data_IF_952547277775
#
_entry.id   IF_952547277775
#
_cell.length_a   1.000
_cell.length_b   1.000
_cell.length_c   1.000
_cell.angle_alpha   90.00
_cell.angle_beta   90.00
_cell.angle_gamma   90.00
#
_symmetry.space_group_name_H-M   'P 1'
#
loop_
_entity.id
_entity.type
_entity.pdbx_description
1 polymer ?
#
# COMPACT_ATOMS: atom_id res chain seq x y z
N UNK A 1 3.86 33.01 2.42
CA UNK A 1 4.49 32.01 1.44
C UNK A 1 3.59 30.73 1.15
N UNK A 2 4.33 29.57 0.48
CA UNK A 2 3.18 28.69 0.29
C UNK A 2 3.89 27.99 1.14
N UNK A 3 3.04 26.93 1.62
CA UNK A 3 3.55 25.61 2.44
C UNK A 3 4.35 24.49 1.86
N UNK A 4 4.96 24.04 2.49
CA UNK A 4 5.41 22.39 1.67
C UNK A 4 4.70 21.60 1.08
N UNK A 5 3.48 21.43 1.76
CA UNK A 5 2.38 20.52 0.80
C UNK A 5 1.97 21.55 -0.12
N UNK A 6 1.69 22.53 -0.34
CA UNK A 6 1.13 23.37 -1.40
C UNK A 6 2.27 23.42 -2.50
N UNK A 7 3.57 23.23 -2.00
CA UNK A 7 4.60 23.49 -3.44
C UNK A 7 4.76 21.66 -3.73
N UNK A 8 4.48 20.81 -2.82
CA UNK A 8 4.95 19.34 -3.36
C UNK A 8 3.75 19.00 -4.37
N UNK A 9 2.83 19.17 -3.86
CA UNK A 9 1.47 18.85 -5.11
C UNK A 9 1.73 19.36 -6.43
N UNK A 10 2.46 20.68 -6.55
CA UNK A 10 2.95 21.30 -8.29
C UNK A 10 3.71 20.19 -9.00
N UNK A 11 4.34 19.20 -7.93
CA UNK A 11 5.55 18.21 -8.52
C UNK A 11 5.20 16.86 -8.57
N UNK A 12 4.92 16.66 -7.66
CA UNK A 12 4.09 15.22 -7.36
C UNK A 12 2.63 15.05 -6.68
N UNK A 13 2.03 14.02 -6.96
CA UNK A 13 0.83 13.70 -6.37
C UNK A 13 1.08 13.25 -5.04
N UNK A 14 0.05 13.53 -4.38
CA UNK A 14 -0.16 13.46 -2.97
C UNK A 14 -1.00 12.36 -2.94
N UNK A 15 -0.87 11.35 -1.74
CA UNK A 15 -1.41 10.30 -1.67
C UNK A 15 -1.84 9.97 -0.12
N UNK A 16 -2.68 10.00 0.44
CA UNK A 16 -2.71 9.75 1.84
C UNK A 16 -2.79 8.43 2.28
N UNK A 17 -1.93 7.83 2.98
CA UNK A 17 -1.43 6.82 3.89
C UNK A 17 -2.46 6.49 5.07
N UNK A 18 -3.71 6.52 4.88
CA UNK A 18 -4.15 6.25 6.02
C UNK A 18 -6.22 5.48 5.54
N UNK A 19 -6.56 4.90 6.80
CA UNK A 19 -7.90 4.58 6.80
C UNK A 19 -9.07 5.41 7.11
N UNK A 20 -8.47 6.99 7.43
CA UNK A 20 -8.95 7.72 8.41
C UNK A 20 -9.91 8.74 7.54
N UNK A 21 -10.91 8.86 7.44
CA UNK A 21 -11.76 9.23 6.60
C UNK A 21 -11.73 10.52 7.14
N UNK A 22 -11.94 10.96 8.17
CA UNK A 22 -11.34 12.61 8.41
C UNK A 22 -10.23 13.06 8.16
N UNK A 23 -9.49 12.44 8.28
CA UNK A 23 -8.11 12.62 7.89
C UNK A 23 -7.56 12.98 6.34
N UNK A 24 -8.43 12.28 5.43
CA UNK A 24 -8.70 12.34 3.95
C UNK A 24 -9.16 13.34 3.62
N UNK A 25 -10.54 13.74 4.16
CA UNK A 25 -11.28 14.68 3.84
C UNK A 25 -10.95 15.98 4.21
N UNK A 26 -9.73 16.07 5.30
CA UNK A 26 -9.15 17.31 5.83
C UNK A 26 -8.41 17.84 4.43
N UNK A 27 -7.17 16.70 4.74
CA UNK A 27 -6.27 17.03 3.66
C UNK A 27 -5.83 16.95 1.77
N UNK A 28 -7.65 16.53 1.28
CA UNK A 28 -8.16 16.28 -0.12
C UNK A 28 -6.47 15.69 -0.76
N UNK A 29 -5.83 14.37 -0.65
CA UNK A 29 -5.58 13.65 -1.25
C UNK A 29 -6.33 13.82 -2.66
N UNK A 30 -4.94 12.85 -3.78
CA UNK A 30 -5.61 12.57 -4.83
C UNK A 30 -6.02 11.33 -5.02
N UNK A 31 -5.30 10.44 -4.58
CA UNK A 31 -5.36 8.90 -4.44
C UNK A 31 -5.12 8.96 -2.50
N UNK A 32 -5.93 7.54 -2.23
CA UNK A 32 -5.50 7.06 -1.21
C UNK A 32 -4.87 5.55 -1.01
N UNK A 33 -4.31 5.45 0.22
CA UNK A 33 -3.73 3.76 0.09
C UNK A 33 -3.68 3.09 1.59
N UNK A 34 -4.71 1.62 1.63
CA UNK A 34 -4.66 1.40 2.88
C UNK A 34 -3.25 -0.22 3.05
N UNK A 35 -3.12 -0.58 4.56
CA UNK A 35 -3.00 -2.08 4.88
C UNK A 35 -3.62 -2.47 5.59
N UNK A 36 -3.07 -4.20 6.20
CA UNK A 36 -3.98 -4.47 7.24
C UNK A 36 -3.89 -3.91 8.68
N UNK A 37 -2.53 -3.19 8.66
CA UNK A 37 -3.15 -2.51 10.41
C UNK A 37 -3.77 -1.52 9.93
N UNK A 38 -3.94 -0.29 8.62
CA UNK A 38 -4.63 0.64 9.00
C UNK A 38 -6.34 0.43 8.71
N UNK A 39 -6.40 -0.65 8.23
CA UNK A 39 -7.61 -1.36 8.15
C UNK A 39 -7.76 -1.65 9.69
N UNK A 40 -7.23 -2.85 10.28
CA UNK A 40 -7.60 -3.05 11.50
C UNK A 40 -7.93 -1.71 12.72
N UNK A 41 -7.12 -0.84 12.23
CA UNK A 41 -7.12 0.26 13.66
C UNK A 41 -8.05 1.24 12.91
N UNK A 42 -8.76 1.59 11.33
CA UNK A 42 -9.70 1.96 11.25
C UNK A 42 -11.44 1.02 11.41
N UNK A 43 -11.16 -0.27 11.52
CA UNK A 43 -12.31 -1.26 12.12
C UNK A 43 -12.80 -0.56 13.61
N UNK A 44 -11.69 -0.54 14.24
CA UNK A 44 -12.02 -0.02 15.95
C UNK A 44 -12.73 1.36 15.92
N UNK A 45 -12.73 2.13 15.13
CA UNK A 45 -13.47 3.86 15.18
C UNK A 45 -14.73 3.76 14.93
N UNK A 46 -15.48 4.33 16.14
CA UNK A 46 -16.78 4.15 16.23
C UNK A 46 -17.33 4.75 14.66
N UNK A 47 -16.98 5.73 14.05
CA UNK A 47 -17.77 6.35 12.57
C UNK A 47 -17.97 5.17 11.85
N UNK A 48 -16.57 3.95 12.03
CA UNK A 48 -16.97 2.85 11.18
C UNK A 48 -17.24 1.56 11.83
N UNK A 49 -17.82 1.44 12.83
CA UNK A 49 -18.90 0.27 13.39
C UNK A 49 -19.80 -0.35 12.28
N UNK A 50 -21.01 1.21 11.79
CA UNK A 50 -22.29 0.54 10.99
C UNK A 50 -21.56 -0.06 10.07
N UNK A 51 -20.28 0.15 9.10
CA UNK A 51 -19.69 -0.49 7.83
C UNK A 51 -19.10 -2.14 8.07
N UNK A 52 -18.58 -1.81 9.79
CA UNK A 52 -18.23 -3.45 10.00
C UNK A 52 -19.09 -4.22 10.58
N UNK A 53 -20.35 -3.33 11.32
CA UNK A 53 -21.83 -3.92 11.56
C UNK A 53 -22.14 -4.87 10.47
N UNK A 54 -22.81 -4.28 8.89
CA UNK A 54 -23.27 -4.47 8.12
C UNK A 54 -22.16 -5.91 7.16
N UNK A 55 -21.40 -5.45 7.25
CA UNK A 55 -20.49 -6.29 6.60
C UNK A 55 -19.95 -7.70 7.34
N UNK A 56 -20.45 -7.81 8.57
CA UNK A 56 -20.72 -9.20 9.53
C UNK A 56 -22.00 -9.83 9.45
N UNK A 57 -23.02 -8.88 9.53
CA UNK A 57 -24.35 -9.74 9.31
C UNK A 57 -24.31 -10.20 8.06
N UNK A 58 -23.44 -9.66 6.70
CA UNK A 58 -23.60 -10.27 5.26
C UNK A 58 -23.08 -10.77 5.18
N UNK A 59 -22.01 -11.44 5.94
CA UNK A 59 -20.94 -13.01 6.24
C UNK A 59 -21.67 -14.05 6.90
N UNK A 60 -22.26 -13.30 7.77
CA UNK A 60 -23.19 -14.34 8.50
C UNK A 60 -24.25 -15.23 7.52
N UNK A 61 -25.28 -14.22 6.91
CA UNK A 61 -25.90 -14.70 5.71
C UNK A 61 -25.40 -15.47 5.06
N UNK A 62 -24.60 -15.26 4.17
CA UNK A 62 -23.96 -15.88 3.43
C UNK A 62 -23.36 -17.43 3.83
N UNK A 63 -22.83 -17.21 5.04
CA UNK A 63 -22.15 -18.25 5.64
C UNK A 63 -23.31 -19.55 6.25
N UNK A 64 -24.08 -18.88 6.60
CA UNK A 64 -25.17 -19.50 7.41
C UNK A 64 -25.33 -19.88 8.80
N UNK A 65 -26.55 -19.83 9.37
CA UNK A 65 -26.87 -20.06 10.92
C UNK A 65 -25.53 -21.51 12.23
N UNK A 66 -25.27 -22.19 11.15
CA UNK A 66 -24.45 -23.20 11.44
C UNK A 66 -22.65 -22.81 11.58
N UNK A 67 -22.20 -21.58 10.41
CA UNK A 67 -21.27 -21.77 10.62
C UNK A 67 -20.68 -20.78 12.22
N UNK A 68 -19.40 -21.08 12.16
CA UNK A 68 -18.43 -20.94 13.08
C UNK A 68 -18.15 -19.02 13.57
N UNK A 69 -17.83 -18.53 14.41
CA UNK A 69 -17.93 -16.77 14.07
C UNK A 69 -16.32 -16.42 13.83
N UNK A 70 -15.63 -17.77 13.93
CA UNK A 70 -14.50 -17.46 13.03
C UNK A 70 -14.46 -17.62 11.51
N UNK A 71 -15.19 -18.73 10.72
CA UNK A 71 -15.49 -18.69 9.98
C UNK A 71 -16.16 -17.47 8.81
N UNK A 72 -17.25 -16.89 9.47
CA UNK A 72 -17.66 -15.63 9.37
C UNK A 72 -17.32 -14.49 9.24
N UNK A 73 -16.27 -14.32 10.49
CA UNK A 73 -15.39 -13.41 10.22
C UNK A 73 -14.48 -13.51 9.55
N UNK A 74 -13.82 -14.29 9.00
CA UNK A 74 -13.09 -14.61 7.79
C UNK A 74 -13.24 -14.61 6.76
N UNK A 75 -14.91 -14.54 6.55
CA UNK A 75 -15.37 -14.35 5.26
C UNK A 75 -16.05 -12.97 5.42
N UNK A 76 -15.90 -11.87 6.28
CA UNK A 76 -16.19 -10.79 6.70
C UNK A 76 -15.11 -9.72 6.07
N UNK A 77 -13.56 -10.34 6.85
CA UNK A 77 -12.53 -9.76 6.41
C UNK A 77 -12.37 -9.69 4.81
N UNK A 78 -12.72 -10.37 4.03
CA UNK A 78 -12.63 -10.56 2.33
C UNK A 78 -13.54 -9.27 1.71
N UNK A 79 -14.24 -8.88 2.54
CA UNK A 79 -15.13 -7.47 1.89
C UNK A 79 -15.07 -6.41 2.37
N UNK A 80 -14.33 -6.74 3.90
CA UNK A 80 -14.13 -5.11 4.52
C UNK A 80 -13.01 -4.14 4.00
N UNK A 81 -12.22 -4.76 3.22
CA UNK A 81 -10.85 -4.03 2.58
C UNK A 81 -11.94 -3.00 1.64
N UNK A 82 -12.53 -4.12 1.00
CA UNK A 82 -13.28 -3.01 -0.27
C UNK A 82 -14.25 -1.86 0.17
N UNK A 83 -15.06 -2.34 1.07
CA UNK A 83 -16.51 -1.74 2.09
C UNK A 83 -15.79 -0.80 2.19
N UNK A 84 -14.34 -0.73 2.57
CA UNK A 84 -13.49 0.70 3.28
C UNK A 84 -13.31 1.62 2.06
N UNK A 85 -12.59 0.72 0.79
CA UNK A 85 -12.11 1.15 -0.19
C UNK A 85 -12.99 2.18 -0.89
N UNK A 86 -14.51 1.68 -0.81
CA UNK A 86 -15.47 1.97 -1.84
C UNK A 86 -15.94 3.77 -1.00
N UNK A 87 -15.28 3.44 0.74
CA UNK A 87 -16.25 4.76 1.19
C UNK A 87 -14.53 5.91 1.11
N UNK A 88 -13.66 5.69 1.32
CA UNK A 88 -12.77 6.25 0.54
C UNK A 88 -13.04 7.03 -0.86
N UNK A 89 -13.31 6.01 -1.90
CA UNK A 89 -13.72 6.72 -3.59
C UNK A 89 -14.78 7.38 -3.07
N UNK A 90 -15.43 7.66 -2.37
CA UNK A 90 -16.62 8.69 -2.20
C UNK A 90 -15.91 10.22 -2.20
N UNK A 91 -14.76 9.95 -1.54
CA UNK A 91 -14.09 11.43 -1.21
C UNK A 91 -12.84 11.55 -1.96
N UNK A 92 -12.12 10.57 -2.28
CA UNK A 92 -10.96 10.91 -3.25
C UNK A 92 -11.33 10.89 -4.94
N UNK A 93 -10.73 12.47 -5.66
CA UNK A 93 -11.11 12.14 -6.75
C UNK A 93 -10.27 10.75 -7.98
N UNK A 94 -9.26 10.85 -7.29
CA UNK A 94 -8.42 9.54 -8.06
C UNK A 94 -8.68 7.94 -7.79
N UNK A 95 -7.73 7.24 -6.81
CA UNK A 95 -7.52 6.14 -6.96
C UNK A 95 -7.68 5.25 -5.24
N UNK A 96 -8.28 4.04 -4.82
CA UNK A 96 -7.63 3.75 -3.74
C UNK A 96 -6.93 1.94 -3.95
N UNK A 97 -5.94 2.20 -3.30
CA UNK A 97 -5.21 0.30 -3.62
C UNK A 97 -6.25 0.07 -2.44
N UNK A 98 -6.31 -1.25 -2.64
CA UNK A 98 -6.59 -2.40 -1.95
C UNK A 98 -6.03 -4.12 -2.21
N UNK A 99 -5.69 -3.99 -0.92
CA UNK A 99 -4.52 -5.22 -0.75
C UNK A 99 -5.09 -7.04 -0.54
N UNK A 100 -4.70 -7.05 -1.30
CA UNK A 100 -4.54 -8.71 -1.52
C UNK A 100 -4.22 -9.59 0.52
N UNK A 101 -4.63 -10.81 0.62
CA UNK A 101 -3.68 -11.06 1.87
C UNK A 101 -2.63 -11.07 1.96
N UNK A 102 -1.59 -11.10 2.75
CA UNK A 102 -0.31 -10.75 3.00
C UNK A 102 0.45 -12.38 3.15
N UNK A 103 -0.45 -13.68 3.22
CA UNK A 103 -0.50 -15.01 4.15
C UNK A 103 -0.83 -15.70 2.24
N UNK A 104 -0.19 -14.95 1.18
CA UNK A 104 -0.80 -15.50 -0.10
C UNK A 104 0.49 -15.02 -0.88
N UNK A 105 1.45 -14.55 -0.21
CA UNK A 105 2.84 -13.60 -0.86
C UNK A 105 3.54 -14.67 -1.62
N UNK A 106 3.33 -15.70 -1.48
CA UNK A 106 4.12 -16.91 -2.03
C UNK A 106 3.78 -17.77 -2.39
N UNK A 107 2.13 -17.36 -3.14
CA UNK A 107 0.83 -18.14 -3.89
C UNK A 107 0.40 -17.29 -5.29
N UNK A 108 0.94 -17.65 -6.10
CA UNK A 108 0.59 -16.50 -7.34
C UNK A 108 -1.17 -16.80 -7.71
N UNK A 109 -1.18 -18.58 -7.50
CA UNK A 109 -2.62 -18.73 -8.02
C UNK A 109 -3.79 -18.30 -6.95
N UNK A 110 -3.60 -18.37 -5.95
CA UNK A 110 -4.37 -17.83 -4.69
C UNK A 110 -4.35 -16.16 -5.10
N UNK A 111 -3.33 -15.54 -4.64
CA UNK A 111 -2.84 -14.41 -4.86
C UNK A 111 -4.06 -13.81 -6.57
N UNK A 112 -4.11 -14.58 -7.13
CA UNK A 112 -4.84 -13.80 -8.72
C UNK A 112 -6.24 -14.46 -8.20
N UNK A 113 -6.82 -15.28 -7.83
CA UNK A 113 -7.94 -15.46 -7.18
C UNK A 113 -8.83 -14.28 -6.53
N UNK A 114 -7.70 -14.06 -5.31
CA UNK A 114 -7.95 -13.08 -4.63
C UNK A 114 -8.15 -11.39 -5.05
N UNK A 115 -7.89 -11.22 -5.72
CA UNK A 115 -7.24 -10.01 -6.60
C UNK A 115 -8.24 -9.92 -7.34
N UNK A 116 -8.65 -11.34 -8.65
CA UNK A 116 -10.05 -11.02 -9.34
C UNK A 116 -11.44 -10.76 -8.64
N UNK A 117 -11.43 -11.43 -7.31
CA UNK A 117 -12.58 -11.36 -6.11
C UNK A 117 -12.70 -9.99 -5.90
N UNK A 118 -11.62 -9.11 -5.23
CA UNK A 118 -11.62 -7.85 -5.04
C UNK A 118 -12.23 -6.98 -5.96
N UNK A 119 -11.93 -7.50 -7.56
CA UNK A 119 -12.10 -6.66 -8.14
C UNK A 119 -13.84 -6.73 -8.78
N UNK A 120 -14.16 -8.02 -8.83
CA UNK A 120 -15.46 -8.01 -8.78
C UNK A 120 -16.12 -7.73 -7.76
N UNK A 121 -16.23 -7.46 -7.01
CA UNK A 121 -16.87 -6.96 -5.38
C UNK A 121 -16.63 -5.58 -5.72
N UNK A 122 -15.98 -4.57 -6.05
CA UNK A 122 -16.32 -3.20 -6.60
C UNK A 122 -16.84 -3.03 -7.66
N UNK A 123 -16.61 -4.09 -9.13
CA UNK A 123 -17.48 -3.90 -10.45
C UNK A 123 -19.15 -3.63 -9.71
N UNK A 124 -19.51 -5.35 -9.29
CA UNK A 124 -20.79 -5.05 -8.35
C UNK A 124 -21.51 -4.03 -7.72
N UNK A 125 -20.49 -3.06 -7.15
CA UNK A 125 -20.54 -1.79 -6.80
C UNK A 125 -21.29 -0.55 -7.75
N UNK A 126 -20.40 -1.11 -9.19
CA UNK A 126 -20.58 -0.06 -10.03
C UNK A 126 -19.46 0.71 -10.29
N UNK A 127 -17.99 0.29 -9.33
CA UNK A 127 -16.65 1.27 -9.45
C UNK A 127 -16.25 0.81 -10.47
N UNK A 128 -15.53 1.78 -11.32
CA UNK A 128 -14.53 1.24 -12.30
C UNK A 128 -13.41 0.65 -11.99
N UNK A 129 -12.73 -0.16 -12.40
CA UNK A 129 -11.23 -1.18 -12.66
C UNK A 129 -10.19 0.35 -12.46
N UNK A 130 -10.54 1.42 -13.30
CA UNK A 130 -9.75 2.68 -13.43
C UNK A 130 -9.21 3.54 -11.96
N UNK A 131 -10.60 2.66 -11.26
CA UNK A 131 -10.46 3.45 -9.94
C UNK A 131 -9.59 3.12 -8.73
N UNK A 132 -9.04 1.72 -9.30
CA UNK A 132 -9.01 0.55 -8.18
C UNK A 132 -6.78 0.14 -8.39
N UNK A 133 -6.43 0.30 -7.02
CA UNK A 133 -5.10 -0.70 -7.59
C UNK A 133 -5.02 -1.95 -6.67
N UNK A 134 -5.31 -2.85 -6.60
CA UNK A 134 -4.88 -4.42 -5.91
C UNK A 134 -3.54 -4.04 -5.32
N UNK A 135 -3.14 -4.16 -4.10
CA UNK A 135 -2.14 -4.01 -3.59
C UNK A 135 -1.72 -5.24 -3.17
N UNK A 136 -0.26 -5.66 -4.10
CA UNK A 136 0.14 -6.86 -3.98
C UNK A 136 1.57 -7.13 -3.51
N UNK A 137 2.30 -7.86 -2.39
CA UNK A 137 3.80 -7.95 -1.84
C UNK A 137 4.49 -7.98 -3.04
N UNK A 138 5.95 -7.74 -3.07
CA UNK A 138 6.73 -7.79 -4.36
C UNK A 138 7.61 -8.69 -4.10
N UNK A 139 6.96 -10.15 -3.74
CA UNK A 139 8.07 -11.26 -4.05
C UNK A 139 7.71 -11.58 -5.49
N UNK A 140 8.68 -12.70 -6.10
CA UNK A 140 8.97 -13.47 -7.17
C UNK A 140 7.35 -13.76 -7.78
N UNK A 141 6.56 -14.52 -6.97
CA UNK A 141 5.47 -14.80 -7.14
C UNK A 141 4.16 -13.78 -7.27
N UNK A 142 4.28 -12.72 -6.24
CA UNK A 142 3.51 -11.86 -6.17
C UNK A 142 3.40 -10.52 -7.76
N UNK A 143 4.57 -10.82 -8.14
CA UNK A 143 4.99 -9.83 -9.52
C UNK A 143 4.02 -10.57 -10.41
N UNK A 144 4.89 -12.18 -10.58
CA UNK A 144 3.69 -13.29 -11.50
C UNK A 144 2.65 -12.54 -11.84
N UNK A 145 1.96 -12.96 -10.57
CA UNK A 145 0.68 -12.69 -10.41
C UNK A 145 -0.19 -10.84 -11.30
N UNK A 146 0.61 -10.16 -10.72
CA UNK A 146 0.30 -9.11 -10.81
C UNK A 146 0.58 -8.77 -12.69
N UNK A 147 1.87 -9.51 -13.40
CA UNK A 147 2.02 -9.65 -14.75
C UNK A 147 1.02 -10.17 -15.37
N UNK A 148 0.00 -11.32 -15.00
CA UNK A 148 -1.28 -11.71 -15.61
C UNK A 148 -2.26 -10.82 -15.23
N UNK A 149 -2.80 -9.67 -13.94
CA UNK A 149 -3.54 -9.29 -13.51
C UNK A 149 -3.22 -7.97 -14.67
N UNK A 150 -2.55 -7.04 -14.56
CA UNK A 150 -1.99 -6.27 -15.80
C UNK A 150 -2.75 -6.55 -17.16
N UNK A 151 -2.39 -7.70 -17.86
CA UNK A 151 -2.77 -8.45 -19.16
C UNK A 151 -4.22 -7.98 -18.99
N UNK A 152 -4.83 -8.73 -17.52
CA UNK A 152 -6.66 -8.56 -17.78
C UNK A 152 -7.20 -7.10 -17.93
N UNK A 153 -6.63 -6.02 -17.77
CA UNK A 153 -6.90 -4.40 -17.05
C UNK A 153 -6.92 -4.50 -15.75
N UNK A 154 -6.61 -5.42 -14.93
CA UNK A 154 -6.90 -5.05 -13.49
C UNK A 154 -5.44 -4.42 -13.53
N UNK A 155 -5.39 -3.22 -12.38
CA UNK A 155 -4.20 -2.51 -12.42
C UNK A 155 -3.84 -2.52 -10.82
N UNK A 156 -2.01 -2.51 -10.73
CA UNK A 156 -1.57 -3.20 -9.85
C UNK A 156 -0.75 -2.11 -9.02
N UNK A 157 -0.68 -2.32 -7.18
CA UNK A 157 0.60 -1.50 -6.49
C UNK A 157 1.52 -2.44 -6.00
N UNK A 158 2.74 -2.88 -6.26
CA UNK A 158 3.60 -3.56 -5.74
C UNK A 158 3.88 -3.08 -4.83
N UNK A 159 3.59 -3.66 -3.33
CA UNK A 159 4.42 -2.98 -1.91
C UNK A 159 5.28 -3.89 -2.10
N UNK A 160 5.56 -3.54 0.21
CA UNK A 160 6.85 -4.41 0.45
C UNK A 160 8.10 -4.46 -0.24
N UNK A 161 8.19 -3.17 -1.13
CA UNK A 161 9.28 -3.15 -2.08
C UNK A 161 10.30 -2.64 -1.60
N UNK A 162 11.58 -3.02 -1.63
CA UNK A 162 12.48 -2.42 -1.03
C UNK A 162 14.53 -2.70 -1.56
N UNK A 163 14.21 -3.68 -2.06
CA UNK A 163 15.51 -3.84 -3.78
C UNK A 163 14.82 -3.33 -5.11
N UNK A 164 16.39 -2.66 -6.01
CA UNK A 164 15.96 -2.50 -7.07
C UNK A 164 15.62 -3.69 -7.94
N UNK A 165 16.43 -4.88 -7.30
CA UNK A 165 15.83 -6.29 -8.36
C UNK A 165 14.28 -6.37 -8.29
N UNK A 166 13.83 -5.47 -7.29
CA UNK A 166 12.50 -6.13 -7.06
C UNK A 166 11.50 -4.74 -7.99
N UNK A 167 12.17 -4.01 -8.00
CA UNK A 167 11.57 -3.18 -8.96
C UNK A 167 11.68 -2.99 -10.56
N UNK A 168 13.17 -3.63 -10.52
CA UNK A 168 13.07 -4.04 -12.33
C UNK A 168 12.40 -5.61 -12.68
N UNK A 169 12.48 -6.36 -11.87
CA UNK A 169 10.97 -6.80 -12.51
C UNK A 169 9.72 -6.93 -12.16
N UNK A 170 8.85 -5.54 -11.09
CA UNK A 170 8.08 -4.59 -11.37
C UNK A 170 7.93 -4.07 -12.68
N UNK A 171 9.02 -3.56 -13.23
CA UNK A 171 8.89 -2.60 -14.31
C UNK A 171 8.35 -3.60 -15.85
N UNK A 172 9.45 -4.77 -15.51
CA UNK A 172 9.32 -5.95 -17.07
C UNK A 172 7.91 -6.79 -16.98
N UNK A 173 7.34 -6.44 -15.56
CA UNK A 173 5.86 -6.93 -15.59
C UNK A 173 5.13 -6.19 -15.93
N UNK A 174 5.68 -4.90 -16.36
CA UNK A 174 4.75 -3.50 -16.77
C UNK A 174 3.54 -3.44 -15.87
N UNK A 175 3.70 -3.70 -14.25
CA UNK A 175 2.75 -3.17 -13.33
C UNK A 175 2.51 -1.58 -13.56
N UNK A 176 1.40 -1.42 -13.25
CA UNK A 176 1.07 0.29 -13.13
C UNK A 176 1.78 0.80 -12.26
N UNK A 177 2.03 0.69 -11.22
CA UNK A 177 2.66 1.23 -10.15
C UNK A 177 3.45 0.26 -8.85
N UNK A 178 4.28 0.79 -8.05
CA UNK A 178 5.12 0.16 -7.26
C UNK A 178 5.15 1.35 -6.07
N UNK A 179 5.16 0.75 -4.79
CA UNK A 179 5.40 1.48 -3.84
C UNK A 179 5.97 1.09 -2.92
N UNK A 180 7.92 1.32 -3.47
CA UNK A 180 9.23 1.12 -2.43
C UNK A 180 8.90 2.22 -1.20
N UNK A 181 9.38 1.68 0.43
CA UNK A 181 9.36 2.22 1.64
C UNK A 181 10.80 2.69 1.43
N UNK A 182 10.85 3.70 2.56
CA UNK A 182 11.69 4.65 2.60
C UNK A 182 11.82 4.26 4.09
N UNK A 183 11.17 4.88 4.67
CA UNK A 183 11.70 4.50 6.54
C UNK A 183 11.75 3.48 6.92
N UNK A 184 11.42 2.32 6.84
CA UNK A 184 11.66 0.62 7.05
C UNK A 184 13.20 0.72 6.47
N UNK A 185 13.41 1.15 5.36
CA UNK A 185 14.87 1.00 4.85
C UNK A 185 15.65 1.99 6.01
N UNK A 186 15.69 2.96 6.28
CA UNK A 186 16.23 3.89 7.08
C UNK A 186 16.04 3.14 8.83
N UNK A 187 15.12 2.49 9.16
CA UNK A 187 15.34 1.70 10.59
C UNK A 187 16.37 0.33 10.26
N UNK A 188 16.38 -0.43 9.46
CA UNK A 188 17.08 -1.32 8.84
C UNK A 188 18.86 -0.78 8.83
N UNK A 189 18.73 0.47 8.44
CA UNK A 189 20.27 0.75 8.28
C UNK A 189 20.23 1.49 9.97
N UNK A 190 19.75 2.35 10.35
CA UNK A 190 20.41 2.77 11.99
C UNK A 190 20.63 1.66 13.05
N UNK A 191 19.77 0.53 12.62
CA UNK A 191 20.08 -0.92 13.56
C UNK A 191 21.13 -1.42 13.51
N UNK A 192 21.70 -1.55 12.32
CA UNK A 192 22.64 -2.82 11.22
C UNK A 192 23.51 -1.36 11.69
N UNK A 193 23.54 -0.08 11.59
CA UNK A 193 25.13 1.01 11.64
C UNK A 193 25.41 1.32 12.92
N UNK A 194 24.50 1.46 13.86
CA UNK A 194 24.38 2.38 14.79
C UNK A 194 24.21 4.02 14.53
N UNK A 195 24.07 4.34 13.24
CA UNK A 195 24.29 5.61 12.75
C UNK A 195 23.33 6.47 12.05
N UNK A 196 22.78 7.62 12.60
CA UNK A 196 21.49 8.49 12.15
C UNK A 196 22.01 8.90 10.91
N UNK A 197 20.85 8.87 9.69
CA UNK A 197 20.76 9.01 8.40
C UNK A 197 19.91 10.06 8.32
N UNK A 198 20.06 11.13 7.63
CA UNK A 198 19.04 12.27 7.41
C UNK A 198 19.45 12.77 6.06
N UNK A 199 17.93 13.47 5.23
CA UNK A 199 18.39 14.20 3.62
C UNK A 199 18.90 13.28 2.69
N UNK A 200 19.45 13.82 2.07
CA UNK A 200 19.88 12.56 1.20
C UNK A 200 20.85 11.42 1.02
N UNK A 201 21.29 11.53 2.73
CA UNK A 201 22.11 10.95 2.88
C UNK A 201 21.40 9.42 3.70
N UNK A 202 20.17 9.85 3.39
CA UNK A 202 19.08 8.23 4.22
C UNK A 202 19.23 7.62 2.71
N UNK A 203 19.43 6.03 3.53
CA UNK A 203 19.51 4.98 2.48
C UNK A 203 17.73 4.49 1.72
N UNK A 204 16.82 4.96 2.18
CA UNK A 204 15.67 4.83 2.10
C UNK A 204 15.44 6.31 0.70
N UNK A 205 15.44 7.47 0.90
CA UNK A 205 15.63 8.43 -0.10
C UNK A 205 16.32 7.84 -1.28
N UNK A 206 17.80 7.25 -1.00
CA UNK A 206 18.87 6.61 -2.17
C UNK A 206 18.24 5.82 -2.75
N UNK A 207 17.68 4.67 -2.36
CA UNK A 207 16.68 3.45 -2.60
C UNK A 207 15.97 3.57 -3.84
N UNK A 208 14.80 4.90 -3.09
CA UNK A 208 13.80 5.31 -4.45
C UNK A 208 14.73 5.91 -4.92
N UNK A 209 15.60 6.97 -5.03
CA UNK A 209 15.96 8.32 -6.08
C UNK A 209 16.76 7.09 -6.79
N UNK A 210 17.27 6.16 -6.85
CA UNK A 210 18.03 5.07 -7.74
C UNK A 210 16.66 4.44 -8.46
N UNK A 211 15.25 3.54 -7.78
CA UNK A 211 15.19 3.24 -8.51
C UNK A 211 14.26 4.38 -9.54
N UNK A 212 13.73 5.81 -8.98
CA UNK A 212 13.11 6.21 -10.08
C UNK A 212 13.60 6.36 -11.15
N UNK A 213 15.50 7.16 -11.21
CA UNK A 213 16.07 7.12 -12.33
C UNK A 213 16.35 6.04 -12.83
N UNK A 214 16.37 4.59 -12.67
CA UNK A 214 16.38 3.85 -13.24
C UNK A 214 15.16 3.59 -14.57
N UNK A 215 14.21 4.19 -13.96
CA UNK A 215 12.68 3.73 -14.45
C UNK A 215 12.60 5.15 -15.75
N UNK A 216 13.14 5.79 -15.20
CA UNK A 216 13.06 7.21 -15.83
C UNK A 216 13.74 7.15 -17.30
N UNK A 217 15.14 6.43 -17.07
CA UNK A 217 16.17 6.43 -17.86
C UNK A 217 16.08 5.50 -18.63
N UNK A 218 15.22 4.67 -18.52
CA UNK A 218 14.86 3.80 -19.64
C UNK A 218 13.17 3.34 -20.16
N UNK A 219 12.69 4.49 -19.46
CA UNK A 219 11.20 5.22 -19.89
C UNK A 219 10.23 3.80 -19.83
N UNK A 220 10.16 3.54 -18.91
CA UNK A 220 9.35 2.49 -17.80
C UNK A 220 7.93 3.54 -17.75
N UNK A 221 6.75 2.54 -17.61
CA UNK A 221 5.35 3.64 -17.49
C UNK A 221 5.28 3.05 -15.98
N UNK A 222 5.58 2.20 -15.31
CA UNK A 222 5.20 1.87 -14.28
C UNK A 222 5.59 3.33 -13.36
N UNK A 223 5.01 3.80 -12.45
CA UNK A 223 4.42 4.85 -11.61
C UNK A 223 5.23 4.38 -10.29
N UNK A 224 6.08 5.64 -9.81
CA UNK A 224 7.04 5.37 -8.33
C UNK A 224 5.88 5.90 -7.53
N UNK A 225 5.81 5.20 -6.52
CA UNK A 225 5.05 5.78 -4.84
C UNK A 225 5.86 5.55 -4.07
N UNK A 226 6.62 6.80 -3.57
CA UNK A 226 7.43 6.82 -2.19
C UNK A 226 6.66 6.19 -0.92
N UNK A 227 6.46 5.61 0.05
CA UNK A 227 5.82 5.25 0.58
C UNK A 227 6.55 4.94 2.25
N UNK A 228 5.55 5.05 3.31
CA UNK A 228 6.69 4.35 4.76
C UNK A 228 7.77 5.83 5.53
N UNK A 229 6.89 6.68 5.43
CA UNK A 229 7.84 7.92 5.89
C UNK A 229 8.15 7.47 7.28
N UNK A 230 9.35 8.15 7.99
CA UNK A 230 9.87 8.53 8.92
C UNK A 230 9.83 9.92 9.03
N UNK A 231 10.05 11.08 8.42
CA UNK A 231 9.81 12.58 8.68
C UNK A 231 9.99 13.11 7.31
N UNK A 232 9.10 14.45 7.12
CA UNK A 232 9.31 15.49 6.08
C UNK A 232 10.24 15.72 5.20
N UNK A 233 12.04 15.19 6.01
CA UNK A 233 12.68 15.21 5.30
C UNK A 233 13.12 14.33 4.26
N UNK A 234 12.79 13.13 4.42
CA UNK A 234 12.60 11.86 3.53
C UNK A 234 11.40 12.06 2.13
N UNK A 235 10.78 13.23 2.46
CA UNK A 235 9.37 13.47 1.62
C UNK A 235 9.92 14.54 0.50
N UNK A 236 10.53 15.56 1.38
CA UNK A 236 11.36 16.85 0.34
C UNK A 236 12.36 16.55 -0.30
N UNK A 237 13.46 15.16 0.52
CA UNK A 237 14.48 15.23 -0.67
C UNK A 237 13.63 14.03 -1.71
N UNK A 238 12.68 13.58 -1.85
CA UNK A 238 11.83 13.04 -2.76
C UNK A 238 10.72 13.56 -4.02
N UNK A 239 10.96 15.09 -3.42
CA UNK A 239 9.70 16.22 -4.23
C UNK A 239 10.07 16.26 -5.89
N UNK A 240 9.01 15.70 -6.67
CA UNK A 240 9.33 15.57 -7.94
C UNK A 240 9.01 14.12 -8.29
N UNK A 241 9.15 12.91 -7.43
CA UNK A 241 8.46 11.74 -7.40
C UNK A 241 6.98 11.75 -8.10
N UNK A 242 6.84 10.85 -8.60
CA UNK A 242 5.40 10.51 -9.44
C UNK A 242 4.36 10.88 -8.09
N UNK A 243 4.41 9.91 -7.52
CA UNK A 243 3.84 10.24 -6.04
C UNK A 243 4.28 9.51 -4.92
N UNK A 244 4.03 9.98 -4.24
CA UNK A 244 3.98 10.14 -2.44
C UNK A 244 3.22 9.78 -1.43
N UNK A 245 3.16 8.73 -0.92
CA UNK A 245 2.05 8.18 -0.03
C UNK A 245 2.44 8.70 1.44
N UNK A 246 1.41 9.35 2.07
CA UNK A 246 1.91 10.30 3.09
C UNK A 246 1.22 10.18 4.16
N UNK A 247 1.45 9.62 5.81
CA UNK A 247 0.72 9.53 6.54
C UNK A 247 0.39 10.79 7.45
N UNK A 248 -1.32 11.21 7.97
CA UNK A 248 -2.10 12.29 8.28
C UNK A 248 -0.99 13.20 9.10
N UNK A 249 -0.16 12.33 9.83
CA UNK A 249 0.63 13.33 10.99
C UNK A 249 1.75 14.11 9.98
N UNK A 250 2.49 13.24 8.90
CA UNK A 250 3.68 14.03 8.25
C UNK A 250 3.22 14.95 6.68
N UNK A 251 1.69 14.86 6.66
CA UNK A 251 0.71 15.80 6.00
C UNK A 251 0.76 17.23 6.76
N UNK A 252 0.03 16.80 7.91
CA UNK A 252 -0.18 18.36 8.89
C UNK A 252 1.19 19.35 8.98
N UNK A 253 2.48 18.21 8.80
CA UNK A 253 3.53 18.89 9.73
C UNK A 253 3.56 19.63 7.99
N UNK A 254 3.93 18.82 7.14
CA UNK A 254 4.52 19.51 5.72
C UNK A 254 3.29 21.28 5.20
N UNK A 255 2.04 20.76 6.12
CA UNK A 255 1.19 22.18 5.71
C UNK A 255 0.72 22.87 6.86
N UNK A 256 1.53 22.84 7.82
CA UNK A 256 2.81 24.30 9.11
C UNK A 256 3.83 24.64 8.61
N UNK A 257 4.79 23.59 7.52
CA UNK A 257 5.87 24.18 7.35
C UNK A 257 5.89 25.01 6.36
N UNK A 258 6.96 26.22 6.11
CA UNK A 258 6.89 27.04 5.16
C UNK A 258 8.39 26.94 4.82
N UNK A 259 8.85 27.33 3.00
CA UNK A 259 10.06 27.26 3.00
C UNK A 259 10.30 26.81 1.73
N UNK A 260 11.15 27.00 1.23
CA UNK A 260 11.52 26.58 -0.27
C UNK A 260 11.51 25.21 -0.64
N UNK A 261 10.69 24.29 -1.65
CA UNK A 261 10.61 23.15 -1.82
C UNK A 261 11.33 23.36 -3.31
N UNK A 262 12.75 22.67 -3.64
CA UNK A 262 12.78 22.91 -4.55
C UNK A 262 12.71 20.98 -5.50
N UNK A 263 12.84 20.58 -6.43
CA UNK A 263 12.28 19.70 -7.39
C UNK A 263 13.95 18.99 -7.16
N UNK A 264 13.16 17.57 -6.57
CA UNK A 264 14.99 16.85 -6.33
C UNK A 264 14.80 15.79 -7.68
N UNK A 265 13.99 14.83 -7.60
CA UNK A 265 13.71 14.07 -9.09
C UNK A 265 13.02 14.91 -10.14
N UNK A 266 13.53 14.40 -11.42
CA UNK A 266 13.20 15.26 -12.73
C UNK A 266 13.74 14.09 -13.57
N UNK A 267 12.88 13.83 -14.32
CA UNK A 267 12.97 12.78 -15.52
C UNK A 267 13.88 13.20 -16.66
N UNK A 268 14.05 14.37 -16.79
CA UNK A 268 14.93 14.86 -17.83
C UNK A 268 16.61 14.84 -17.24
N UNK A 269 17.04 14.96 -15.86
CA UNK A 269 18.03 14.35 -15.59
C UNK A 269 18.33 12.91 -15.60
N UNK A 270 17.61 12.69 -14.93
CA UNK A 270 17.36 10.85 -15.13
C UNK A 270 17.77 10.21 -16.38
N UNK A 271 17.06 10.89 -17.63
CA UNK A 271 17.11 10.51 -18.94
C UNK A 271 19.03 10.44 -19.23
N UNK A 272 19.10 11.53 -18.70
CA UNK A 272 20.79 11.57 -19.17
C UNK A 272 22.18 10.82 -18.15
N UNK A 273 21.23 10.43 -17.39
CA UNK A 273 22.11 9.37 -16.17
C UNK A 273 23.02 8.73 -17.02
N UNK A 274 24.17 7.77 -16.81
CA UNK A 274 25.04 6.79 -16.89
C UNK A 274 24.52 5.47 -16.11
N UNK A 275 23.44 5.14 -16.33
CA UNK A 275 23.01 3.77 -16.02
C UNK A 275 22.85 2.31 -16.77
N UNK A 276 23.52 1.35 -16.44
CA UNK A 276 23.02 0.25 -16.64
C UNK A 276 21.77 -0.86 -16.70
N UNK A 277 21.40 -0.63 -17.92
CA UNK A 277 20.31 -1.86 -17.70
C UNK A 277 20.63 -3.10 -17.43
N UNK A 278 20.10 -3.57 -16.57
CA UNK A 278 20.16 -5.07 -15.97
C UNK A 278 18.40 -5.95 -16.76
N UNK A 279 18.86 -7.12 -16.47
CA UNK A 279 17.98 -7.97 -16.51
C UNK A 279 17.59 -9.46 -15.42
N UNK A 280 16.49 -9.20 -15.51
CA UNK A 280 15.89 -10.00 -13.91
C UNK A 280 14.79 -11.34 -14.59
N UNK A 281 15.51 -12.31 -14.81
CA UNK A 281 15.40 -13.48 -14.85
C UNK A 281 14.85 -13.78 -12.83
N UNK A 282 13.83 -15.08 -12.85
CA UNK A 282 14.10 -15.84 -11.61
C UNK A 282 14.86 -15.99 -10.95
N UNK A 283 15.82 -16.64 -11.03
CA UNK A 283 17.45 -16.76 -10.91
C UNK A 283 18.65 -15.82 -10.26
N UNK A 284 18.04 -14.95 -11.40
CA UNK A 284 19.13 -13.37 -11.07
C UNK A 284 18.05 -12.35 -9.48
N UNK A 285 16.63 -12.61 -9.52
CA UNK A 285 16.11 -12.08 -8.75
C UNK A 285 16.27 -13.29 -7.56
N UNK A 286 16.22 -14.35 -7.07
CA UNK A 286 16.71 -14.97 -6.21
C UNK A 286 17.94 -14.51 -5.91
N UNK A 287 19.18 -14.48 -6.30
CA UNK A 287 20.79 -14.23 -6.20
C UNK A 287 20.52 -12.76 -5.56
N UNK A 288 19.66 -11.93 -6.42
CA UNK A 288 19.70 -10.13 -5.77
C UNK A 288 19.25 -10.27 -4.59
N UNK A 289 18.45 -10.83 -4.42
CA UNK A 289 17.56 -10.92 -3.23
C UNK A 289 18.29 -11.79 -2.01
N UNK A 290 18.89 -12.58 -2.22
CA UNK A 290 19.74 -13.54 -0.62
C UNK A 290 20.73 -12.49 -0.83
N UNK A 291 21.75 -11.63 -1.61
CA UNK A 291 23.13 -11.01 -1.32
C UNK A 291 22.08 -9.60 -0.97
N UNK A 292 20.96 -8.69 -1.02
CA UNK A 292 20.50 -7.93 -0.47
C UNK A 292 19.64 -8.14 0.95
N UNK A 293 20.52 -8.33 1.92
CA UNK A 293 19.96 -8.52 3.39
C UNK A 293 19.31 -7.84 4.09
N UNK A 294 18.93 -6.21 3.17
CA UNK A 294 18.08 -5.23 4.12
C UNK A 294 16.72 -5.52 3.71
N UNK A 295 17.00 -5.95 1.87
CA UNK A 295 15.40 -5.94 1.05
C UNK A 295 14.97 -7.80 1.57
N UNK A 296 16.09 -8.39 1.95
CA UNK A 296 15.08 -9.85 2.28
C UNK A 296 14.62 -9.35 3.65
N UNK A 297 15.28 -8.93 4.47
CA UNK A 297 14.57 -9.02 6.01
C UNK A 297 13.25 -8.05 6.17
N UNK A 298 13.33 -7.23 5.20
CA UNK A 298 12.42 -6.27 5.68
C UNK A 298 11.41 -6.36 4.38
N UNK A 299 11.05 -7.48 3.27
CA UNK A 299 10.28 -8.10 2.99
C UNK A 299 9.62 -9.05 3.88
N UNK A 300 10.45 -9.83 4.55
CA UNK A 300 9.71 -10.89 5.59
C UNK A 300 9.29 -10.69 6.80
N UNK A 301 9.79 -9.71 7.31
CA UNK A 301 9.31 -8.58 8.25
C UNK A 301 7.96 -8.02 7.85
N UNK A 302 7.85 -7.54 6.77
CA UNK A 302 6.54 -6.96 6.19
C UNK A 302 5.66 -8.06 6.22
N UNK A 303 5.66 -8.66 5.49
CA UNK A 303 5.22 -10.16 4.77
C UNK A 303 4.23 -10.82 6.61
N UNK A 304 4.95 -10.81 7.58
CA UNK A 304 4.93 -11.29 9.07
C UNK A 304 3.86 -10.58 9.51
N UNK A 305 4.06 -9.40 9.55
CA UNK A 305 3.77 -8.22 10.17
C UNK A 305 2.32 -7.53 10.07
N UNK A 306 1.90 -7.69 8.40
CA UNK A 306 0.95 -7.82 7.54
C UNK A 306 0.08 -9.10 7.93
N UNK A 307 0.57 -10.00 7.95
CA UNK A 307 -0.47 -11.42 8.32
C UNK A 307 -0.73 -11.34 9.76
N UNK A 308 0.37 -10.73 10.41
CA UNK A 308 -0.08 -11.03 12.23
C UNK A 308 -1.73 -9.83 12.33
N UNK A 309 -0.99 -8.76 11.40
CA UNK A 309 -2.49 -7.94 11.74
C UNK A 309 -4.02 -8.24 11.23
N UNK A 310 -3.78 -9.11 9.93
CA UNK A 310 -4.93 -9.65 9.48
C UNK A 310 -5.26 -10.56 10.62
N UNK A 311 -4.60 -11.84 11.01
CA UNK A 311 -4.61 -12.51 11.82
C UNK A 311 -5.69 -11.93 12.85
N UNK A 312 -5.35 -11.02 13.59
CA UNK A 312 -5.99 -9.55 14.98
C UNK A 312 -6.72 -9.05 14.46
N UNK A 313 -7.11 -8.67 13.33
CA UNK A 313 -8.64 -8.18 12.81
C UNK A 313 -9.50 -9.28 12.88
N UNK A 314 -9.47 -10.68 12.34
CA UNK A 314 -10.18 -11.72 12.01
C UNK A 314 -10.57 -12.01 13.26
N UNK A 315 -9.72 -11.82 14.53
CA UNK A 315 -10.12 -12.06 15.90
C UNK A 315 -11.34 -11.28 16.84
N UNK A 316 -11.15 -9.80 16.13
CA UNK A 316 -10.87 -8.47 16.52
C UNK A 316 -12.81 -8.68 15.85
N UNK A 317 -13.09 -9.00 14.76
CA UNK A 317 -14.19 -9.37 14.15
C UNK A 317 -15.48 -10.52 14.58
N UNK A 318 -14.18 -11.86 15.07
CA UNK A 318 -15.43 -12.30 15.78
C UNK A 318 -15.78 -12.58 16.61
N UNK A 319 -15.34 -11.63 17.61
CA UNK A 319 -15.23 -10.98 18.67
C UNK A 319 -16.27 -10.00 19.09
N UNK A 320 -16.67 -9.03 17.62
CA UNK A 320 -17.85 -8.50 17.07
C UNK A 320 -18.72 -8.65 17.15
N UNK A 321 -18.92 -9.80 16.57
CA UNK A 321 -20.21 -10.49 15.85
C UNK A 321 -20.60 -11.36 16.86
N UNK A 322 -19.95 -11.86 18.20
CA UNK A 322 -20.40 -12.77 19.43
C UNK A 322 -21.57 -11.28 20.24
N UNK A 323 -20.47 -9.99 19.90
CA UNK A 323 -21.40 -8.93 21.09
C UNK A 323 -22.72 -8.34 20.19
N UNK A 324 -22.41 -8.80 19.11
CA UNK A 324 -24.06 -8.17 18.30
C UNK A 324 -24.81 -9.42 18.17
N UNK A 325 -24.52 -10.83 18.16
CA UNK A 325 -25.31 -12.39 18.72
C UNK A 325 -26.33 -11.53 19.71
N UNK A 326 -25.13 -11.60 21.22
CA UNK A 326 -26.00 -11.34 22.15
C UNK A 326 -26.65 -10.14 23.03
N UNK A 327 -26.29 -8.91 21.91
CA UNK A 327 -27.37 -7.86 22.16
C UNK A 327 -29.11 -7.95 21.75
N UNK A 328 -28.58 -8.80 20.77
CA UNK A 328 -30.15 -9.57 19.33
C UNK A 328 -31.18 -10.61 20.32
N UNK A 329 -30.32 -11.31 21.06
CA UNK A 329 -30.96 -12.35 22.22
C UNK A 329 -31.58 -11.67 23.48
N UNK A 330 -30.63 -10.80 23.89
CA UNK A 330 -31.19 -9.44 24.98
C UNK A 330 -32.47 -8.63 24.59
N UNK A 331 -32.49 -8.26 23.64
CA UNK A 331 -33.70 -7.23 23.09
C UNK A 331 -34.64 -7.84 22.86
N UNK A 332 -35.00 -9.71 22.61
CA UNK A 332 -35.88 -10.34 22.29
C UNK A 332 -36.77 -10.91 23.69
N UNK A 333 -36.55 -10.75 24.83
CA UNK A 333 -37.04 -10.79 26.00
C UNK A 333 -38.43 -9.20 26.81
#
# INVERSE_FOLDING_TARGET
MATLLEQLRTMTTVVADSGDINSIIKFKPTDSTTNPSLIAAAAQMPEYQPIVDDVLKHARDQAGSSASDQDVAALAFKTLAVAFGRKILDIVPGRVSTEVDARLSYDTEATLAQARDIIGQYDQAGIGRERILVKIASTWEGIKAAEILEQEGIHCNLTLLFGLHQAIACAEAKVTLISPFVGRILDWYKKDTGKDYVGADDPGVQSVTTIYNYYKKFGYKTQVMGASFRNIGEITELAGCDLLTIAPKLLAELEATQGDLPRKLDPTKSATMDIEKLTIDKATFDKMHAADHMAHDKLKEGIEGFSKALEDLEKLLAKRLSEISEKQTVGAH
#
